data_IF_826269810014
#
_entry.id   IF_826269810014
#
_cell.length_a   1.000
_cell.length_b   1.000
_cell.length_c   1.000
_cell.angle_alpha   90.00
_cell.angle_beta   90.00
_cell.angle_gamma   90.00
#
_symmetry.space_group_name_H-M   'P 1'
#
loop_
_entity.id
_entity.type
_entity.pdbx_description
1 polymer ?
#
# COMPACT_ATOMS: atom_id res chain seq x y z
N UNK A 1 7.43 8.76 5.21
CA UNK A 1 6.26 9.13 4.60
C UNK A 1 6.55 8.10 3.01
N UNK A 2 5.48 7.44 2.26
CA UNK A 2 5.79 7.21 1.01
C UNK A 2 3.98 7.37 0.34
N UNK A 3 4.51 7.64 -0.95
CA UNK A 3 3.67 8.22 -1.65
C UNK A 3 3.49 6.86 -2.97
N UNK A 4 2.68 5.95 -2.84
CA UNK A 4 3.19 4.63 -3.99
C UNK A 4 1.78 4.81 -4.65
N UNK A 5 1.86 4.50 -6.19
CA UNK A 5 0.95 4.64 -7.73
C UNK A 5 1.83 4.13 -8.87
N UNK A 6 0.87 4.78 -9.83
CA UNK A 6 1.57 4.45 -11.25
C UNK A 6 2.01 5.98 -11.80
N UNK A 7 2.49 5.56 -13.06
CA UNK A 7 2.71 6.30 -13.99
C UNK A 7 2.47 6.18 -15.22
N UNK A 8 1.58 6.91 -15.83
CA UNK A 8 1.41 7.19 -17.27
C UNK A 8 1.56 8.27 -18.02
N UNK A 9 1.95 7.96 -19.32
CA UNK A 9 2.00 9.34 -20.89
C UNK A 9 0.78 9.74 -20.99
N UNK A 10 0.70 10.98 -21.10
CA UNK A 10 0.00 11.89 -21.69
C UNK A 10 0.11 11.77 -23.59
N UNK A 11 -0.70 11.21 -24.07
CA UNK A 11 -0.45 11.36 -25.70
C UNK A 11 0.51 10.63 -26.10
N UNK A 12 1.23 9.67 -25.98
CA UNK A 12 2.61 9.30 -25.78
C UNK A 12 3.45 9.99 -25.28
N UNK A 13 3.66 10.99 -24.07
CA UNK A 13 4.77 12.20 -24.21
C UNK A 13 4.16 12.21 -22.88
N UNK A 14 6.08 11.75 -22.21
CA UNK A 14 6.56 11.55 -20.83
C UNK A 14 6.99 12.71 -20.10
N UNK A 15 6.47 13.40 -19.38
CA UNK A 15 7.48 14.61 -18.73
C UNK A 15 6.79 15.32 -17.51
N UNK A 16 7.81 16.21 -17.13
CA UNK A 16 7.20 16.80 -16.05
C UNK A 16 5.98 17.72 -16.27
N UNK A 17 5.12 18.22 -17.56
CA UNK A 17 3.88 18.71 -17.91
C UNK A 17 3.11 17.52 -17.90
N UNK A 18 3.28 16.73 -18.68
CA UNK A 18 2.46 15.17 -19.07
C UNK A 18 2.62 14.12 -18.16
N UNK A 19 2.39 13.92 -17.75
CA UNK A 19 2.25 12.76 -16.94
C UNK A 19 0.79 12.64 -16.22
N UNK A 20 0.32 11.16 -16.16
CA UNK A 20 -0.91 11.28 -14.89
C UNK A 20 0.02 10.09 -13.92
N UNK A 21 -0.71 10.31 -12.46
CA UNK A 21 0.19 10.07 -11.73
C UNK A 21 -1.26 9.20 -11.02
N UNK A 22 -1.50 7.73 -10.83
CA UNK A 22 -2.25 7.15 -10.18
C UNK A 22 -2.18 6.78 -9.09
N UNK A 23 -2.88 7.74 -7.98
CA UNK A 23 -2.87 7.48 -6.36
C UNK A 23 -3.35 5.96 -6.08
N UNK A 24 -2.09 5.20 -5.71
CA UNK A 24 -2.84 4.09 -5.03
C UNK A 24 -2.77 3.75 -3.11
N UNK A 25 -1.69 4.58 -2.57
CA UNK A 25 -1.82 4.90 -1.40
C UNK A 25 -0.24 5.89 -0.65
N UNK A 26 -0.96 6.95 0.11
CA UNK A 26 -0.13 7.27 1.07
C UNK A 26 -0.13 7.10 2.34
N UNK A 27 1.02 6.32 2.43
CA UNK A 27 1.20 5.70 4.14
C UNK A 27 2.43 6.10 4.78
N UNK A 28 2.57 5.19 6.19
CA UNK A 28 3.72 5.76 7.27
C UNK A 28 3.93 4.87 8.03
N UNK A 29 4.68 4.86 9.01
CA UNK A 29 5.30 6.05 9.43
C UNK A 29 6.47 6.78 8.37
N UNK A 30 7.03 5.54 7.73
CA UNK A 30 8.13 5.78 7.09
C UNK A 30 8.28 5.09 5.76
N UNK A 31 8.82 5.43 4.32
CA UNK A 31 9.17 4.93 3.44
C UNK A 31 9.97 3.39 3.31
N UNK A 32 10.59 3.15 4.26
CA UNK A 32 10.83 1.72 4.85
C UNK A 32 10.34 0.67 5.02
N UNK A 33 9.27 0.67 5.53
CA UNK A 33 8.23 -0.18 5.65
C UNK A 33 8.21 -1.02 4.74
N UNK A 34 8.18 -0.25 3.32
CA UNK A 34 7.75 -0.98 2.06
C UNK A 34 8.88 -1.32 1.58
N UNK A 35 9.81 -0.61 1.27
CA UNK A 35 11.50 -0.66 0.60
C UNK A 35 12.66 -2.05 1.41
N UNK A 36 11.97 -2.08 2.31
CA UNK A 36 13.11 -2.96 3.48
C UNK A 36 13.24 -4.03 3.02
N UNK A 37 12.19 -5.02 2.31
CA UNK A 37 12.42 -6.48 1.91
C UNK A 37 12.61 -6.58 0.44
N UNK A 38 13.09 -5.45 -0.13
CA UNK A 38 14.36 -5.54 -1.36
C UNK A 38 15.40 -5.38 -0.94
N UNK A 39 16.47 -4.50 0.26
CA UNK A 39 17.03 -4.63 0.43
C UNK A 39 18.50 -5.42 0.00
N UNK A 40 17.79 -6.41 0.57
CA UNK A 40 18.54 -7.82 0.40
C UNK A 40 19.45 -8.44 -0.69
N UNK A 41 18.36 -7.72 -2.27
CA UNK A 41 18.93 -7.98 -3.39
C UNK A 41 19.28 -6.83 -4.12
N UNK A 42 19.43 -5.88 -3.56
CA UNK A 42 19.97 -4.76 -3.93
C UNK A 42 20.75 -3.25 -3.25
N UNK A 43 21.93 -3.17 -3.20
CA UNK A 43 23.03 -2.69 -2.60
C UNK A 43 22.46 -1.07 -2.84
N UNK A 44 22.15 -0.35 -4.16
CA UNK A 44 21.20 1.03 -3.71
C UNK A 44 19.92 1.18 -2.90
N UNK A 45 19.10 -0.02 -3.28
CA UNK A 45 18.28 0.23 -2.27
C UNK A 45 18.46 0.05 -0.87
N UNK A 46 19.09 -0.46 -0.54
CA UNK A 46 19.97 -0.46 0.96
C UNK A 46 20.50 0.86 0.99
N UNK A 47 21.34 1.39 0.85
CA UNK A 47 22.06 2.70 0.56
C UNK A 47 20.88 3.72 1.00
N UNK A 48 19.92 3.57 0.05
CA UNK A 48 18.77 4.78 -0.12
C UNK A 48 17.86 4.27 1.34
N UNK A 49 17.46 2.97 1.90
CA UNK A 49 16.87 2.83 3.12
C UNK A 49 17.59 3.42 4.02
N UNK A 50 18.78 3.18 4.23
CA UNK A 50 19.70 4.00 5.09
C UNK A 50 19.46 5.18 4.97
N UNK A 51 19.94 5.96 4.25
CA UNK A 51 19.90 7.51 3.63
C UNK A 51 18.19 7.97 4.61
N UNK A 52 17.42 7.50 4.19
CA UNK A 52 15.77 7.63 4.30
C UNK A 52 15.59 7.80 6.47
N UNK A 53 16.55 6.53 6.77
CA UNK A 53 16.63 6.49 7.95
C UNK A 53 17.51 7.01 8.55
N UNK A 54 18.36 7.66 8.06
CA UNK A 54 19.16 8.82 8.73
C UNK A 54 18.78 9.95 8.66
N UNK A 55 17.77 11.22 8.04
CA UNK A 55 16.86 11.97 7.76
C UNK A 55 16.14 11.69 8.83
N UNK A 56 15.30 10.46 9.07
CA UNK A 56 14.50 10.61 10.34
C UNK A 56 15.32 10.90 11.34
N UNK A 57 16.17 9.94 11.65
CA UNK A 57 16.70 9.87 12.88
C UNK A 57 17.37 11.00 13.57
N UNK A 58 18.13 11.80 12.53
CA UNK A 58 18.86 13.51 12.57
C UNK A 58 17.62 14.68 13.12
N UNK A 59 16.22 14.45 13.00
CA UNK A 59 15.53 15.25 13.17
C UNK A 59 15.20 15.09 14.58
N UNK A 60 15.77 14.17 15.21
CA UNK A 60 15.27 13.79 16.93
C UNK A 60 16.13 13.51 17.58
N UNK A 61 17.52 14.14 17.33
CA UNK A 61 18.53 13.57 18.01
C UNK A 61 18.23 13.14 19.84
N UNK A 62 17.58 13.64 20.25
CA UNK A 62 17.07 13.29 21.60
C UNK A 62 16.04 11.92 22.01
N UNK A 63 15.61 11.53 21.32
CA UNK A 63 15.31 10.69 20.72
C UNK A 63 15.36 8.99 20.55
N UNK A 64 15.16 7.56 20.69
CA UNK A 64 15.95 6.55 20.44
C UNK A 64 14.69 6.30 19.41
N UNK A 65 14.67 6.02 18.18
CA UNK A 65 14.27 4.81 17.54
C UNK A 65 15.41 3.93 17.52
N UNK A 66 14.08 3.09 17.96
CA UNK A 66 14.29 1.65 17.73
C UNK A 66 13.64 0.70 16.92
N UNK A 67 14.09 -0.32 15.84
CA UNK A 67 13.55 -1.51 15.69
C UNK A 67 12.94 -2.68 16.53
N UNK A 68 11.29 -2.82 16.25
CA UNK A 68 10.66 -3.64 16.69
C UNK A 68 11.27 -5.17 16.29
N UNK A 69 12.12 -6.03 17.11
CA UNK A 69 12.54 -7.32 16.22
C UNK A 69 11.04 -8.60 16.87
N UNK A 70 10.79 -8.70 15.63
CA UNK A 70 9.56 -9.84 16.00
C UNK A 70 9.54 -10.61 14.98
N UNK A 71 9.65 -12.26 15.30
CA UNK A 71 9.76 -13.56 14.25
C UNK A 71 8.41 -13.63 13.87
N UNK A 72 7.30 -13.61 13.42
CA UNK A 72 6.04 -14.14 12.98
C UNK A 72 6.27 -15.73 12.36
N UNK A 73 5.04 -16.20 12.51
CA UNK A 73 5.03 -17.53 11.95
C UNK A 73 5.62 -17.77 10.71
N UNK A 74 6.02 -19.27 10.46
CA UNK A 74 7.25 -19.45 9.69
C UNK A 74 6.31 -19.58 8.41
N UNK A 75 5.76 -19.14 7.76
CA UNK A 75 4.82 -18.41 6.13
C UNK A 75 5.41 -17.21 5.77
N UNK A 76 6.29 -16.17 6.40
CA UNK A 76 6.35 -14.93 5.97
C UNK A 76 8.09 -14.83 6.12
N UNK A 77 8.69 -16.11 6.12
CA UNK A 77 10.37 -15.57 6.00
C UNK A 77 11.03 -14.77 4.88
N UNK A 78 10.08 -14.37 3.95
CA UNK A 78 10.77 -13.55 2.89
C UNK A 78 10.12 -11.90 3.32
N UNK A 79 9.54 -11.57 4.15
CA UNK A 79 9.13 -10.33 4.71
C UNK A 79 10.53 -10.17 5.61
N UNK A 80 10.92 -10.98 6.31
CA UNK A 80 11.78 -10.41 7.44
C UNK A 80 13.37 -10.93 7.46
N UNK A 81 13.82 -10.83 5.91
CA UNK A 81 15.47 -10.64 5.56
C UNK A 81 15.02 -9.64 5.94
N UNK A 82 15.53 -9.07 6.49
CA UNK A 82 16.28 -7.44 6.78
C UNK A 82 17.64 -7.32 7.36
N UNK A 83 18.70 -6.23 6.94
CA UNK A 83 19.39 -6.28 7.59
C UNK A 83 19.19 -5.50 8.84
N UNK A 84 20.73 -5.13 9.84
CA UNK A 84 19.93 -4.36 10.93
C UNK A 84 20.37 -2.95 10.48
N UNK A 85 19.22 -2.19 10.47
CA UNK A 85 19.27 -0.76 9.58
C UNK A 85 19.15 0.14 10.48
N UNK A 86 18.72 -0.05 11.95
CA UNK A 86 19.00 0.68 13.03
C UNK A 86 19.48 0.73 14.13
N UNK A 87 20.11 1.40 14.72
CA UNK A 87 21.26 2.00 15.85
C UNK A 87 20.80 0.25 17.18
N UNK A 88 19.12 1.16 17.54
CA UNK A 88 18.68 0.05 18.58
C UNK A 88 17.68 -0.92 17.76
N UNK A 89 17.43 -1.83 18.63
CA UNK A 89 16.25 -2.88 18.62
C UNK A 89 15.74 -3.19 19.61
N UNK A 90 14.03 -3.88 19.76
CA UNK A 90 13.58 -4.33 20.55
C UNK A 90 13.21 -5.22 20.32
N UNK A 91 13.82 -6.34 20.80
CA UNK A 91 13.56 -7.57 20.79
C UNK A 91 12.48 -8.29 21.35
N UNK A 92 11.97 -8.41 20.66
CA UNK A 92 10.33 -9.37 21.27
C UNK A 92 10.06 -10.61 20.62
N UNK A 93 10.05 -12.02 20.96
CA UNK A 93 9.60 -12.71 20.20
C UNK A 93 10.51 -13.00 18.50
N UNK A 94 11.93 -12.46 18.83
CA UNK A 94 12.83 -12.45 17.87
C UNK A 94 14.26 -12.58 18.17
N UNK A 95 15.21 -12.60 17.59
CA UNK A 95 16.76 -12.48 17.61
C UNK A 95 17.04 -11.15 16.90
N UNK A 96 17.46 -9.82 17.66
CA UNK A 96 18.53 -9.24 17.80
C UNK A 96 19.76 -9.42 16.72
N UNK A 97 19.93 -7.94 15.79
CA UNK A 97 21.14 -8.30 15.02
C UNK A 97 22.03 -7.07 15.83
N UNK A 98 21.78 -6.41 16.26
CA UNK A 98 22.13 -5.33 17.11
C UNK A 98 23.09 -5.24 18.27
N UNK A 99 24.34 -4.57 18.47
CA UNK A 99 25.00 -4.76 19.81
C UNK A 99 24.00 -5.30 20.84
N UNK A 100 24.88 -5.68 22.29
CA UNK A 100 24.04 -5.78 23.15
C UNK A 100 23.32 -4.64 23.76
N UNK A 101 24.75 -3.50 24.29
CA UNK A 101 23.96 -2.61 24.61
C UNK A 101 23.10 -1.79 23.97
N UNK A 102 22.68 -1.81 22.80
CA UNK A 102 21.88 -1.01 22.22
C UNK A 102 20.47 -2.10 22.11
N UNK A 103 20.36 -2.92 22.62
CA UNK A 103 19.16 -3.76 22.74
C UNK A 103 18.26 -3.42 24.05
N UNK A 104 17.26 -2.92 23.73
CA UNK A 104 15.99 -2.57 25.05
C UNK A 104 15.03 -3.92 24.68
N UNK A 105 15.37 -4.27 25.95
CA UNK A 105 14.54 -5.27 26.41
C UNK A 105 13.22 -4.88 27.22
N UNK A 106 11.85 -5.81 26.84
CA UNK A 106 10.60 -4.97 26.85
C UNK A 106 10.97 -4.59 28.37
N UNK A 107 11.30 -5.07 29.18
CA UNK A 107 11.31 -4.67 31.12
C UNK A 107 12.01 -2.74 31.13
N UNK A 108 13.06 -2.88 29.94
CA UNK A 108 13.74 -1.20 30.11
C UNK A 108 12.37 -0.33 29.57
N UNK A 109 11.38 -0.50 29.11
CA UNK A 109 10.26 0.40 28.46
C UNK A 109 9.00 0.74 29.71
N UNK A 110 9.52 2.10 30.04
CA UNK A 110 8.17 2.67 30.62
C UNK A 110 7.32 3.28 30.19
N UNK A 111 5.92 2.68 30.29
CA UNK A 111 5.20 3.37 29.58
C UNK A 111 4.13 4.60 30.53
N UNK A 112 3.99 5.71 30.18
CA UNK A 112 3.53 6.83 30.29
C UNK A 112 2.14 7.65 29.40
N UNK A 113 1.24 8.36 29.87
CA UNK A 113 0.04 9.14 29.03
C UNK A 113 0.66 10.44 29.26
N UNK A 114 1.31 11.43 28.71
CA UNK A 114 0.62 12.59 28.06
C UNK A 114 0.51 13.71 27.21
N UNK A 115 0.17 14.52 27.52
CA UNK A 115 -0.84 15.18 26.46
C UNK A 115 -1.64 14.41 25.50
N UNK A 116 -2.69 12.83 25.52
CA UNK A 116 -3.13 12.10 24.80
C UNK A 116 -2.11 11.83 24.02
N UNK A 117 -1.16 11.45 24.24
CA UNK A 117 0.02 10.85 23.95
C UNK A 117 0.49 9.41 24.41
N UNK A 118 0.90 7.99 24.30
CA UNK A 118 1.48 7.28 24.39
C UNK A 118 3.30 7.97 24.41
N UNK A 119 3.70 7.86 25.92
CA UNK A 119 5.21 8.02 25.80
C UNK A 119 5.98 6.72 26.33
N UNK A 120 6.56 5.70 25.45
CA UNK A 120 7.96 5.08 25.83
C UNK A 120 9.03 5.55 26.15
N UNK A 121 9.39 5.25 27.22
CA UNK A 121 11.20 5.35 27.26
C UNK A 121 11.48 4.63 28.14
N UNK A 122 13.34 4.44 28.14
CA UNK A 122 13.87 3.57 28.28
C UNK A 122 14.55 4.32 29.63
N UNK A 123 14.33 2.97 30.53
CA UNK A 123 14.64 3.24 31.55
C UNK A 123 17.00 3.46 31.77
N UNK A 124 17.29 2.61 31.12
CA UNK A 124 18.65 2.68 31.26
C UNK A 124 19.02 4.29 30.01
N UNK A 125 18.23 4.67 29.59
CA UNK A 125 18.98 5.78 28.97
C UNK A 125 18.18 6.88 29.07
N UNK A 126 17.13 6.76 29.78
CA UNK A 126 16.65 7.84 30.04
C UNK A 126 15.90 8.65 28.91
N UNK A 127 15.68 8.54 28.15
CA UNK A 127 15.21 8.62 26.62
C UNK A 127 13.72 8.06 26.16
N UNK A 128 12.97 9.03 25.72
CA UNK A 128 11.81 8.57 24.93
C UNK A 128 12.31 7.79 23.66
N UNK A 129 11.88 6.92 23.25
CA UNK A 129 11.68 5.55 22.70
C UNK A 129 10.58 5.74 21.46
N UNK A 130 10.56 5.68 20.35
CA UNK A 130 9.99 5.68 19.00
C UNK A 130 10.11 4.30 18.61
N UNK A 131 9.41 3.22 18.57
CA UNK A 131 9.13 2.04 17.99
C UNK A 131 8.87 2.19 16.49
N UNK A 132 9.40 1.26 16.00
CA UNK A 132 9.79 0.92 13.89
C UNK A 132 9.49 -0.11 13.76
N UNK A 133 8.91 -0.16 12.89
CA UNK A 133 8.44 -1.67 12.29
C UNK A 133 9.09 -1.20 10.57
N UNK A 134 9.97 -2.24 10.08
CA UNK A 134 10.72 -1.71 8.64
C UNK A 134 10.27 -2.90 8.00
N UNK A 135 9.36 -3.08 8.12
CA UNK A 135 8.35 -3.69 7.02
C UNK A 135 7.15 -3.78 6.85
N UNK A 136 6.77 -4.42 5.97
CA UNK A 136 5.18 -4.05 5.51
C UNK A 136 3.84 -5.15 5.91
N UNK A 137 4.32 -5.71 7.42
CA UNK A 137 3.57 -6.87 8.07
C UNK A 137 2.25 -6.23 8.34
N UNK A 138 1.28 -6.68 8.18
CA UNK A 138 0.22 -6.33 8.90
C UNK A 138 0.09 -7.07 10.26
N UNK A 139 -0.04 -6.13 11.33
CA UNK A 139 -0.31 -6.16 13.53
C UNK A 139 -1.18 -6.31 13.45
N UNK A 140 -2.33 -5.73 12.34
CA UNK A 140 -3.51 -5.29 13.31
C UNK A 140 -4.29 -6.94 13.90
N UNK A 141 -4.17 -7.77 12.62
CA UNK A 141 -4.55 -9.07 13.62
C UNK A 141 -3.71 -9.80 14.51
N UNK A 142 -2.78 -9.52 15.09
CA UNK A 142 -1.69 -10.03 15.96
C UNK A 142 -2.33 -10.30 16.85
N UNK A 143 -2.01 -11.73 17.35
CA UNK A 143 -2.79 -12.22 18.92
C UNK A 143 -1.60 -11.71 20.14
N UNK A 144 -0.43 -10.73 19.81
CA UNK A 144 0.92 -10.50 20.72
C UNK A 144 0.43 -9.12 21.11
N UNK A 145 -0.13 -9.47 22.20
CA UNK A 145 -0.81 -7.72 22.54
C UNK A 145 0.62 -6.85 22.74
N UNK A 146 2.09 -7.19 22.79
CA UNK A 146 2.93 -6.23 23.41
C UNK A 146 3.61 -5.89 22.05
N UNK A 147 3.46 -6.48 21.22
CA UNK A 147 3.89 -6.53 19.40
C UNK A 147 2.72 -5.51 19.20
N UNK A 148 1.60 -6.02 19.31
CA UNK A 148 0.47 -4.99 18.30
C UNK A 148 0.43 -3.55 19.18
N UNK A 149 0.98 -3.22 20.51
CA UNK A 149 0.82 -1.81 21.35
C UNK A 149 2.03 -1.51 20.94
N UNK A 150 3.30 -1.99 20.63
CA UNK A 150 4.38 -1.02 20.03
C UNK A 150 4.42 -1.05 18.45
N UNK A 151 3.98 -1.80 18.10
CA UNK A 151 3.34 -1.73 16.37
C UNK A 151 2.40 -0.29 16.00
N UNK A 152 1.12 -0.10 16.98
CA UNK A 152 0.46 0.60 16.96
C UNK A 152 1.02 2.53 17.46
N UNK A 153 1.83 2.50 18.34
CA UNK A 153 2.21 3.28 18.97
C UNK A 153 3.19 4.38 18.47
N UNK A 154 3.64 3.37 16.96
CA UNK A 154 4.70 3.98 15.93
C UNK A 154 3.92 5.29 14.92
N UNK A 155 2.55 4.61 14.73
CA UNK A 155 1.83 5.37 13.89
C UNK A 155 0.83 6.27 14.88
N UNK A 156 1.27 6.71 16.01
CA UNK A 156 0.48 8.02 16.90
C UNK A 156 0.59 8.82 16.63
N UNK A 157 -0.18 9.59 16.11
CA UNK A 157 -0.29 11.07 15.57
C UNK A 157 0.02 11.42 13.90
N UNK A 158 -0.18 10.50 13.36
CA UNK A 158 0.02 10.18 12.40
C UNK A 158 -1.11 10.13 11.66
N UNK A 159 -1.72 10.97 10.54
CA UNK A 159 -2.92 9.82 9.76
C UNK A 159 -2.65 8.97 9.05
N UNK A 160 -3.68 7.80 9.35
CA UNK A 160 -3.83 6.64 8.76
C UNK A 160 -3.48 6.67 7.36
N UNK A 161 -3.46 5.45 6.69
CA UNK A 161 -3.33 5.58 5.15
C UNK A 161 -4.41 6.33 4.66
N UNK A 162 -3.74 7.23 3.46
CA UNK A 162 -4.44 8.37 3.39
C UNK A 162 -5.48 7.69 2.23
N UNK A 163 -6.82 7.25 1.80
CA UNK A 163 -7.23 6.48 1.32
C UNK A 163 -9.00 7.51 0.36
N UNK A 164 -8.86 7.84 -0.58
CA UNK A 164 -10.11 8.10 -1.01
C UNK A 164 -11.55 7.54 -0.42
N UNK A 165 -11.93 7.94 0.46
CA UNK A 165 -13.28 7.33 1.00
C UNK A 165 -14.33 8.38 0.23
N UNK A 166 -15.45 7.43 -0.13
CA UNK A 166 -16.62 7.49 -1.08
C UNK A 166 -17.83 7.97 -0.09
N UNK A 167 -17.37 7.48 1.16
CA UNK A 167 -18.40 7.74 2.64
C UNK A 167 -19.83 6.73 2.34
N UNK A 168 -21.04 7.47 2.49
CA UNK A 168 -22.05 7.41 2.18
C UNK A 168 -22.61 7.15 0.63
N UNK A 169 -21.66 7.57 -0.26
CA UNK A 169 -21.57 7.40 -1.30
C UNK A 169 -21.51 5.81 -2.01
N UNK A 170 -20.83 4.99 -0.85
CA UNK A 170 -19.86 4.03 -1.04
C UNK A 170 -20.48 2.77 -2.08
N UNK A 171 -21.68 3.04 -1.65
CA UNK A 171 -22.43 1.60 -2.48
C UNK A 171 -23.68 1.85 -3.31
N UNK A 172 -22.80 3.06 -4.32
CA UNK A 172 -23.57 3.61 -5.77
C UNK A 172 -22.85 2.68 -6.28
N UNK A 173 -23.94 2.49 -7.68
CA UNK A 173 -23.93 1.24 -8.84
C UNK A 173 -23.05 2.10 -9.55
N UNK A 174 -22.59 3.59 -9.57
CA UNK A 174 -21.43 4.16 -10.54
C UNK A 174 -20.64 5.15 -9.57
N UNK A 175 -19.39 5.32 -9.30
CA UNK A 175 -18.51 6.24 -8.81
C UNK A 175 -17.86 6.82 -10.13
N UNK A 176 -17.58 8.10 -10.01
CA UNK A 176 -16.98 8.28 -11.38
C UNK A 176 -15.44 9.15 -10.81
N UNK A 177 -14.40 8.87 -11.50
CA UNK A 177 -13.12 9.05 -11.39
C UNK A 177 -12.96 10.59 -10.79
N UNK A 178 -12.32 10.01 -9.69
CA UNK A 178 -11.71 11.97 -8.80
C UNK A 178 -10.79 11.95 -9.36
N UNK A 179 -9.98 13.37 -9.52
CA UNK A 179 -9.14 13.86 -10.22
C UNK A 179 -8.36 15.35 -9.31
N UNK A 180 -7.49 15.19 -9.59
CA UNK A 180 -6.75 16.71 -8.65
C UNK A 180 -5.00 17.24 -9.80
N UNK A 181 -5.80 17.97 -10.71
CA UNK A 181 -4.73 18.40 -11.54
C UNK A 181 -4.67 16.91 -12.51
N UNK A 182 -3.34 16.62 -11.91
CA UNK A 182 -2.71 15.32 -13.17
C UNK A 182 -2.88 14.06 -11.94
N UNK A 183 -3.21 13.75 -11.18
CA UNK A 183 -3.19 12.85 -9.93
C UNK A 183 -4.88 12.37 -10.03
N UNK A 184 -4.83 11.03 -10.25
CA UNK A 184 -6.00 10.52 -10.28
C UNK A 184 -5.76 9.51 -9.00
N UNK A 185 -7.04 10.10 -7.88
CA UNK A 185 -7.40 9.97 -6.77
C UNK A 185 -8.28 8.85 -6.27
N UNK A 186 -9.27 8.37 -7.08
CA UNK A 186 -9.74 7.57 -7.27
C UNK A 186 -10.12 7.02 -8.41
N UNK A 187 -9.95 5.88 -9.18
CA UNK A 187 -10.76 5.30 -10.74
C UNK A 187 -12.08 5.10 -10.28
N UNK A 188 -12.57 5.21 -11.97
CA UNK A 188 -14.17 5.12 -11.70
C UNK A 188 -14.29 3.67 -11.73
N UNK A 189 -15.87 3.68 -10.60
CA UNK A 189 -16.05 2.30 -9.68
C UNK A 189 -17.68 2.04 -10.65
N UNK A 190 -17.24 0.56 -10.76
CA UNK A 190 -18.83 0.34 -10.90
C UNK A 190 -19.25 -0.85 -10.38
N UNK A 191 -20.59 -0.79 -9.68
CA UNK A 191 -20.97 -2.23 -8.90
C UNK A 191 -21.97 -2.62 -9.85
N UNK A 192 -22.06 -3.83 -10.15
CA UNK A 192 -22.67 -4.83 -10.32
C UNK A 192 -22.92 -5.75 -9.80
N UNK A 193 -24.18 -6.23 -10.14
CA UNK A 193 -25.11 -7.26 -9.21
C UNK A 193 -25.61 -8.33 -9.95
N UNK A 194 -25.84 -9.54 -9.41
CA UNK A 194 -26.85 -10.44 -9.86
C UNK A 194 -27.74 -10.11 -11.23
N UNK A 195 -28.70 -8.96 -9.98
CA UNK A 195 -29.76 -8.52 -10.46
C UNK A 195 -29.55 -7.94 -11.66
N UNK A 196 -28.51 -7.37 -12.54
CA UNK A 196 -28.17 -6.67 -13.48
C UNK A 196 -28.01 -7.69 -14.61
N UNK A 197 -28.14 -8.91 -14.42
CA UNK A 197 -27.93 -10.13 -15.04
C UNK A 197 -29.35 -10.79 -14.97
N UNK A 198 -30.26 -11.14 -13.70
CA UNK A 198 -31.37 -11.68 -14.24
C UNK A 198 -32.04 -12.01 -15.33
N UNK A 199 -32.33 -11.09 -16.03
CA UNK A 199 -33.52 -11.22 -17.29
C UNK A 199 -32.76 -11.76 -18.29
N UNK A 200 -31.38 -12.08 -18.27
CA UNK A 200 -30.80 -12.97 -19.23
C UNK A 200 -30.32 -14.53 -19.62
N UNK A 201 -31.09 -15.11 -18.22
CA UNK A 201 -31.75 -16.44 -18.39
C UNK A 201 -30.85 -17.57 -18.71
N UNK A 202 -29.18 -17.25 -18.35
CA UNK A 202 -27.81 -17.75 -18.63
C UNK A 202 -27.80 -18.02 -20.24
N UNK A 203 -28.05 -17.24 -20.98
CA UNK A 203 -27.77 -16.51 -22.40
C UNK A 203 -26.51 -15.90 -22.36
N UNK A 204 -25.35 -16.54 -23.06
CA UNK A 204 -23.44 -16.14 -23.25
C UNK A 204 -23.97 -14.58 -24.06
N UNK A 205 -24.90 -15.37 -25.34
CA UNK A 205 -24.96 -13.59 -26.32
C UNK A 205 -25.82 -12.41 -26.00
N UNK A 206 -26.60 -12.80 -24.58
CA UNK A 206 -27.23 -11.33 -23.99
C UNK A 206 -25.91 -11.06 -22.83
N UNK A 207 -25.30 -12.20 -22.37
CA UNK A 207 -24.43 -11.12 -21.73
C UNK A 207 -23.34 -10.34 -22.25
N UNK A 208 -22.74 -11.10 -23.37
CA UNK A 208 -21.92 -10.02 -24.37
C UNK A 208 -22.04 -9.19 -24.87
N UNK A 209 -23.57 -9.02 -25.05
CA UNK A 209 -24.17 -7.98 -25.63
C UNK A 209 -24.39 -6.84 -24.49
N UNK A 210 -24.90 -7.27 -23.30
CA UNK A 210 -24.81 -6.09 -22.38
C UNK A 210 -23.43 -5.58 -21.55
N UNK A 211 -22.45 -6.62 -21.74
CA UNK A 211 -20.96 -5.78 -21.47
C UNK A 211 -20.42 -5.16 -22.82
N UNK A 212 -20.85 -5.12 -24.25
CA UNK A 212 -20.48 -4.50 -25.26
C UNK A 212 -21.30 -3.03 -25.28
N UNK A 213 -22.68 -2.96 -24.53
CA UNK A 213 -22.99 -1.91 -24.30
C UNK A 213 -22.63 -1.47 -22.83
N UNK A 214 -22.32 -2.26 -22.06
CA UNK A 214 -21.41 -1.20 -20.54
C UNK A 214 -20.08 -0.72 -21.43
N UNK A 215 -19.25 -0.89 -21.99
CA UNK A 215 -18.30 -0.27 -22.69
C UNK A 215 -18.43 0.48 -23.64
N UNK A 216 -18.94 0.27 -24.41
CA UNK A 216 -19.64 1.91 -24.88
C UNK A 216 -20.71 2.89 -24.52
N UNK A 217 -21.08 2.48 -23.10
CA UNK A 217 -21.57 3.94 -22.50
C UNK A 217 -20.32 4.50 -21.59
N UNK A 218 -19.61 3.15 -21.22
CA UNK A 218 -18.58 4.26 -20.18
C UNK A 218 -17.39 4.23 -21.03
N UNK A 219 -16.80 3.78 -22.09
CA UNK A 219 -15.91 4.30 -22.87
C UNK A 219 -14.57 3.34 -22.18
N UNK A 220 -14.83 1.95 -21.95
CA UNK A 220 -14.12 1.38 -21.35
C UNK A 220 -13.76 0.33 -22.25
N UNK A 221 -12.59 -0.49 -22.50
CA UNK A 221 -12.73 -1.49 -23.17
C UNK A 221 -11.60 -2.54 -22.03
N UNK A 222 -11.46 -2.24 -21.24
CA UNK A 222 -11.34 -3.22 -19.89
C UNK A 222 -11.52 -2.94 -18.37
N UNK A 223 -11.48 -3.48 -17.63
CA UNK A 223 -11.78 -3.57 -16.49
C UNK A 223 -10.98 -3.94 -15.03
N UNK A 224 -10.89 -3.47 -14.16
CA UNK A 224 -10.27 -4.51 -13.00
C UNK A 224 -11.05 -5.04 -12.20
N UNK A 225 -11.51 -6.18 -11.66
CA UNK A 225 -12.21 -6.76 -10.61
C UNK A 225 -11.68 -6.98 -9.74
N UNK A 226 -12.03 -6.37 -8.41
CA UNK A 226 -11.40 -6.19 -7.63
C UNK A 226 -12.10 -6.98 -6.42
N UNK A 227 -10.97 -7.81 -5.59
CA UNK A 227 -11.37 -8.89 -4.70
C UNK A 227 -10.02 -8.96 -3.41
N UNK A 228 -11.03 -8.06 -2.30
CA UNK A 228 -9.92 -7.83 -1.78
C UNK A 228 -8.52 -7.06 -2.01
N UNK A 229 -6.92 -7.62 -1.78
CA UNK A 229 -6.07 -7.00 -2.30
C UNK A 229 -5.62 -7.44 -3.66
N UNK A 230 -6.70 -8.40 -4.09
CA UNK A 230 -6.55 -9.11 -5.66
C UNK A 230 -6.94 -8.09 -6.70
N UNK A 231 -6.30 -7.62 -8.22
CA UNK A 231 -7.00 -7.24 -9.28
C UNK A 231 -6.73 -7.99 -10.25
N UNK A 232 -8.52 -8.49 -10.92
CA UNK A 232 -7.98 -8.88 -12.83
C UNK A 232 -8.59 -8.17 -13.24
N UNK A 233 -7.72 -8.39 -14.36
CA UNK A 233 -7.88 -7.69 -15.49
C UNK A 233 -8.48 -8.24 -16.53
N UNK A 234 -9.92 -7.79 -16.77
CA UNK A 234 -11.08 -8.32 -17.99
C UNK A 234 -10.95 -7.11 -18.84
N UNK A 235 -10.91 -7.75 -19.89
CA UNK A 235 -10.87 -7.39 -21.43
C UNK A 235 -12.22 -7.66 -21.48
N UNK A 236 -12.97 -6.55 -22.29
CA UNK A 236 -14.51 -6.73 -22.25
C UNK A 236 -14.84 -6.73 -23.96
N UNK A 237 -13.41 -6.71 -24.46
CA UNK A 237 -13.30 -6.84 -26.10
C UNK A 237 -13.31 -8.82 -26.39
N UNK A 238 -12.48 -9.17 -25.13
CA UNK A 238 -12.31 -10.83 -25.16
C UNK A 238 -13.74 -11.51 -24.27
N UNK A 239 -14.15 -12.71 -25.40
CA UNK A 239 -15.66 -13.04 -25.13
C UNK A 239 -15.33 -14.02 -23.70
N UNK A 240 -14.42 -14.83 -23.82
CA UNK A 240 -14.16 -15.85 -22.99
C UNK A 240 -13.82 -14.66 -20.87
N UNK A 241 -13.07 -13.98 -21.06
CA UNK A 241 -12.61 -12.46 -20.48
C UNK A 241 -14.12 -12.13 -19.57
N UNK A 242 -15.08 -11.69 -20.84
CA UNK A 242 -16.44 -11.04 -20.35
C UNK A 242 -17.20 -12.62 -19.39
N UNK A 243 -17.51 -13.42 -19.87
CA UNK A 243 -18.22 -14.87 -19.49
C UNK A 243 -17.35 -15.35 -18.36
N UNK A 244 -15.87 -15.01 -17.90
CA UNK A 244 -15.11 -15.24 -16.50
C UNK A 244 -16.14 -14.26 -15.93
N UNK A 245 -16.21 -13.44 -15.34
CA UNK A 245 -16.41 -12.03 -15.28
C UNK A 245 -18.02 -12.30 -14.92
N UNK A 246 -19.05 -13.04 -15.70
CA UNK A 246 -20.28 -13.04 -15.60
C UNK A 246 -20.30 -14.36 -14.16
N UNK A 247 -19.84 -15.29 -14.65
CA UNK A 247 -19.56 -16.09 -13.91
C UNK A 247 -19.43 -15.76 -11.97
N UNK A 248 -18.79 -15.07 -12.08
CA UNK A 248 -17.74 -14.02 -11.00
C UNK A 248 -19.55 -13.65 -10.17
N UNK A 249 -19.90 -13.04 -10.99
CA UNK A 249 -21.01 -11.66 -10.68
C UNK A 249 -22.06 -13.03 -10.13
N UNK A 250 -22.63 -13.86 -10.94
CA UNK A 250 -23.56 -15.26 -10.51
C UNK A 250 -22.96 -15.87 -9.15
N UNK A 251 -21.99 -15.96 -9.03
CA UNK A 251 -21.53 -16.75 -7.33
C UNK A 251 -21.36 -16.08 -6.49
N UNK A 252 -20.96 -14.88 -6.89
CA UNK A 252 -20.54 -13.85 -5.46
C UNK A 252 -22.24 -13.10 -5.04
N UNK A 253 -22.78 -12.89 -6.34
CA UNK A 253 -24.09 -12.05 -6.08
C UNK A 253 -24.05 -10.33 -6.62
N UNK A 254 -22.24 -9.72 -6.18
CA UNK A 254 -22.19 -8.50 -6.43
C UNK A 254 -20.47 -8.37 -6.39
N UNK A 255 -20.32 -8.00 -7.74
CA UNK A 255 -18.46 -7.12 -7.63
C UNK A 255 -18.07 -6.09 -7.84
N UNK A 256 -17.01 -5.47 -7.48
CA UNK A 256 -17.06 -4.13 -7.65
C UNK A 256 -15.71 -4.68 -9.38
N UNK A 257 -16.21 -3.13 -10.19
CA UNK A 257 -14.82 -3.40 -11.12
C UNK A 257 -14.49 -1.48 -10.89
N UNK A 258 -12.62 -1.63 -11.48
CA UNK A 258 -12.67 -0.42 -11.36
C UNK A 258 -12.19 -0.11 -12.94
N UNK A 259 -12.05 1.37 -13.46
CA UNK A 259 -11.24 1.17 -14.96
C UNK A 259 -10.18 1.03 -14.84
N UNK A 260 -9.87 0.06 -16.32
CA UNK A 260 -8.07 0.24 -16.30
C UNK A 260 -8.00 0.76 -17.14
N UNK A 261 -6.62 1.85 -16.43
CA UNK A 261 -6.00 3.27 -16.24
C UNK A 261 -4.89 2.96 -17.59
N UNK A 262 -3.99 1.69 -17.68
CA UNK A 262 -2.72 1.46 -18.13
C UNK A 262 -3.36 0.37 -20.04
N UNK A 263 -2.58 0.98 -20.56
CA UNK A 263 -2.68 0.83 -21.58
C UNK A 263 -0.83 0.36 -22.45
N UNK A 264 -0.82 -0.31 -23.48
CA UNK A 264 0.42 -0.11 -24.20
C UNK A 264 0.43 1.24 -24.70
N UNK A 265 0.03 2.25 -25.02
CA UNK A 265 0.13 3.47 -25.39
C UNK A 265 0.69 4.66 -24.50
N UNK A 266 0.84 4.21 -23.44
CA UNK A 266 0.69 5.37 -22.15
C UNK A 266 1.54 4.34 -21.05
N UNK A 267 2.03 3.48 -21.41
CA UNK A 267 3.22 2.55 -20.61
C UNK A 267 4.03 3.68 -20.54
N UNK A 268 5.53 3.75 -19.36
CA UNK A 268 6.48 4.72 -19.32
C UNK A 268 7.71 3.91 -19.47
N UNK A 269 7.25 2.24 -19.53
CA UNK A 269 8.20 1.18 -18.92
C UNK A 269 8.36 0.56 -20.36
N UNK A 270 9.55 0.50 -20.55
CA UNK A 270 9.91 -0.22 -22.15
C UNK A 270 10.99 -1.53 -21.82
N UNK A 271 10.81 -2.67 -22.21
CA UNK A 271 12.03 -3.23 -22.71
C UNK A 271 12.85 -2.93 -23.82
N UNK A 272 14.04 -3.81 -24.27
CA UNK A 272 15.07 -3.64 -25.42
C UNK A 272 14.27 -3.79 -26.40
N UNK A 273 13.24 -4.73 -26.69
CA UNK A 273 12.16 -4.96 -27.90
C UNK A 273 11.29 -4.37 -28.18
N UNK A 274 10.98 -3.06 -27.19
CA UNK A 274 9.79 -2.27 -27.01
C UNK A 274 8.07 -2.54 -26.38
N UNK A 275 8.49 -3.42 -25.71
CA UNK A 275 7.43 -4.18 -25.11
C UNK A 275 7.03 -3.20 -23.86
N UNK A 276 5.76 -2.81 -23.89
CA UNK A 276 5.59 -1.93 -22.57
C UNK A 276 5.00 -2.81 -21.38
N UNK A 277 5.64 -2.17 -20.43
CA UNK A 277 4.63 -2.95 -18.71
C UNK A 277 3.93 -1.50 -17.92
N UNK A 278 3.46 -2.66 -17.35
CA UNK A 278 2.46 -1.45 -15.88
C UNK A 278 3.66 -1.41 -15.09
N UNK A 279 3.38 -0.33 -14.48
CA UNK A 279 4.47 0.21 -13.13
C UNK A 279 4.05 0.10 -11.93
N UNK A 280 4.28 0.29 -10.97
CA UNK A 280 4.08 0.86 -9.86
C UNK A 280 5.34 1.46 -9.19
N UNK A 281 5.43 2.56 -8.84
CA UNK A 281 6.25 3.53 -8.46
C UNK A 281 6.64 3.58 -6.49
N UNK A 282 6.69 3.70 -5.45
CA UNK A 282 6.85 3.83 -4.68
C UNK A 282 7.95 5.03 -3.79
N UNK A 283 7.37 6.09 -3.87
CA UNK A 283 8.15 7.68 -3.46
C UNK A 283 8.52 8.04 -2.10
N UNK A 284 9.44 7.56 -1.39
CA UNK A 284 9.70 7.95 -0.20
C UNK A 284 9.39 10.29 -0.25
N UNK A 285 8.56 10.02 0.87
CA UNK A 285 8.38 11.92 1.26
C UNK A 285 8.64 11.90 2.80
N UNK A 286 9.66 13.08 2.51
CA UNK A 286 9.86 13.84 4.35
C UNK A 286 8.72 14.95 4.46
N UNK A 287 8.72 14.14 5.64
CA UNK A 287 7.78 15.56 6.17
C UNK A 287 7.72 15.50 8.04
N UNK A 288 7.83 16.34 8.32
CA UNK A 288 8.18 17.30 9.92
C UNK A 288 6.55 16.64 10.41
N UNK A 289 7.14 15.62 11.29
CA UNK A 289 5.71 15.74 12.57
C UNK A 289 6.41 15.88 14.07
N UNK A 290 6.12 16.98 14.74
CA UNK A 290 6.68 17.48 15.76
C UNK A 290 6.33 15.93 16.81
N UNK A 291 7.48 15.21 17.22
CA UNK A 291 6.85 14.30 18.61
C UNK A 291 7.02 15.22 19.76
N UNK A 292 6.28 15.93 20.19
CA UNK A 292 5.55 16.97 20.78
C UNK A 292 5.06 15.96 21.98
#
# INVERSE_FOLDING_TARGET
MYIMGSLSAVNEEFNQKKFIFELTAVGGPSAVNLVTRFTHGDQQLLELTKDIIEIEESQYPDLIFAEIIHLPNARTGNILLRPVLRKYEIPYMGRSGALIQNQLPIEDLMVSVQHNQVILQSIKYNKRVIPRLSSAHNYSDSNLPIYKFLSDVQNQGLSDLILWDWNVFSDAKFLPRVTYKNIIVSRAQWKLSIEDLKSFRQNNDEYLRFFKEFSDKYKVNSVLQIEADHKLLIDLGHKESVLLLVNTILKKKVVRLEECLISPENCIIQDIDGNSFANEVIIPVKKHFPFN
#
